data_IF_127948953494
#
_entry.id   IF_127948953494
#
_cell.length_a   1.000
_cell.length_b   1.000
_cell.length_c   1.000
_cell.angle_alpha   90.00
_cell.angle_beta   90.00
_cell.angle_gamma   90.00
#
_symmetry.space_group_name_H-M   'P 1'
#
loop_
_entity.id
_entity.type
_entity.pdbx_description
1 polymer ?
#
# COMPACT_ATOMS: atom_id res chain seq x y z
N UNK A 1 16.57 -10.67 27.33
CA UNK A 1 16.07 -10.31 26.37
C UNK A 1 15.88 -11.05 25.50
N UNK A 2 14.54 -11.72 25.09
CA UNK A 2 13.83 -12.55 24.13
C UNK A 2 14.31 -11.76 22.91
N UNK A 3 15.06 -12.50 21.98
CA UNK A 3 15.13 -12.27 20.44
C UNK A 3 13.60 -12.58 20.01
N UNK A 4 12.79 -11.65 19.37
CA UNK A 4 11.61 -12.07 18.49
C UNK A 4 11.94 -12.30 17.10
N UNK A 5 12.27 -13.82 17.07
CA UNK A 5 12.66 -14.12 15.16
C UNK A 5 11.11 -13.32 14.63
N UNK A 6 11.41 -12.53 14.08
CA UNK A 6 10.56 -11.94 12.69
C UNK A 6 10.77 -12.36 12.07
N UNK A 7 9.97 -13.43 11.77
CA UNK A 7 9.47 -14.55 10.67
C UNK A 7 9.17 -13.54 9.46
N UNK A 8 9.93 -13.99 7.84
CA UNK A 8 9.30 -13.08 7.07
C UNK A 8 7.63 -13.61 6.52
N UNK A 9 7.01 -13.06 6.34
CA UNK A 9 5.40 -13.38 5.51
C UNK A 9 5.51 -13.81 4.09
N UNK A 10 5.20 -14.74 3.47
CA UNK A 10 4.62 -14.57 1.95
C UNK A 10 3.62 -15.04 1.53
N UNK A 11 2.86 -14.08 0.59
CA UNK A 11 1.90 -14.31 0.01
C UNK A 11 2.03 -13.30 -1.45
N UNK A 12 0.51 -13.60 -2.31
CA UNK A 12 0.16 -13.01 -3.46
C UNK A 12 0.10 -11.35 -3.35
N UNK A 13 0.47 -10.20 -4.28
CA UNK A 13 -0.51 -9.31 -4.11
C UNK A 13 -1.44 -9.36 -5.28
N UNK A 14 -2.28 -9.69 -4.99
CA UNK A 14 -4.05 -9.87 -5.40
C UNK A 14 -4.02 -11.07 -5.63
N UNK A 15 -5.37 -11.32 -6.85
CA UNK A 15 -5.67 -12.68 -7.00
C UNK A 15 -4.76 -13.58 -8.38
N UNK A 16 -4.20 -14.68 -7.80
CA UNK A 16 -3.79 -15.28 -9.03
C UNK A 16 -4.82 -15.61 -10.04
N UNK A 17 -4.45 -15.84 -11.42
CA UNK A 17 -5.19 -16.67 -12.14
C UNK A 17 -5.46 -18.14 -12.07
N UNK A 18 -4.76 -18.76 -11.16
CA UNK A 18 -5.19 -19.97 -10.53
C UNK A 18 -5.99 -19.81 -9.63
N UNK A 19 -5.91 -19.28 -8.96
CA UNK A 19 -7.40 -18.63 -7.73
C UNK A 19 -8.62 -18.05 -8.30
N UNK A 20 -8.36 -17.57 -9.55
CA UNK A 20 -9.09 -16.79 -10.29
C UNK A 20 -9.87 -17.52 -11.29
N UNK A 21 -9.87 -19.09 -11.47
CA UNK A 21 -10.39 -19.92 -12.40
C UNK A 21 -10.97 -20.70 -11.17
N UNK A 22 -10.51 -20.93 -9.63
CA UNK A 22 -11.51 -21.69 -8.97
C UNK A 22 -12.38 -21.18 -7.76
N UNK A 23 -11.90 -20.10 -7.63
CA UNK A 23 -12.72 -19.00 -7.05
C UNK A 23 -13.47 -17.96 -7.66
N UNK A 24 -15.01 -17.48 -7.03
CA UNK A 24 -15.71 -16.48 -7.19
C UNK A 24 -15.10 -15.13 -6.86
N UNK A 25 -14.80 -15.06 -5.35
CA UNK A 25 -15.16 -14.18 -4.42
C UNK A 25 -13.09 -13.75 -3.52
N UNK A 26 -12.94 -12.72 -3.03
CA UNK A 26 -11.39 -12.48 -2.19
C UNK A 26 -11.60 -13.00 -1.32
N UNK A 27 -12.83 -13.29 -0.76
CA UNK A 27 -12.89 -13.96 0.68
C UNK A 27 -12.86 -15.45 0.76
N UNK A 28 -12.95 -15.91 -0.11
CA UNK A 28 -12.00 -17.40 -0.45
C UNK A 28 -10.46 -17.52 -0.42
N UNK A 29 -10.07 -15.96 -0.11
CA UNK A 29 -8.49 -16.55 -0.85
C UNK A 29 -7.97 -16.70 0.73
N UNK A 30 -8.13 -16.04 2.04
CA UNK A 30 -7.22 -16.38 3.16
C UNK A 30 -7.17 -18.19 3.23
N UNK A 31 -8.31 -18.87 3.09
CA UNK A 31 -8.32 -20.39 2.89
C UNK A 31 -7.61 -20.99 1.86
N UNK A 32 -7.61 -20.28 0.53
CA UNK A 32 -6.82 -20.78 -0.29
C UNK A 32 -4.76 -20.18 0.05
N UNK A 33 -4.48 -19.74 0.30
CA UNK A 33 -3.46 -19.48 0.58
C UNK A 33 -2.69 -19.94 2.08
N UNK A 34 -3.61 -20.29 2.86
CA UNK A 34 -3.81 -21.63 3.89
C UNK A 34 -2.91 -22.96 3.44
N UNK A 35 -3.97 -23.07 2.78
CA UNK A 35 -3.55 -24.29 1.52
C UNK A 35 -2.44 -24.40 1.19
N UNK A 36 -1.96 -23.39 0.59
CA UNK A 36 -0.55 -23.27 0.25
C UNK A 36 0.67 -23.23 1.02
N UNK A 37 -0.11 -23.34 2.50
CA UNK A 37 1.70 -22.69 3.45
C UNK A 37 1.85 -21.42 3.11
N UNK A 38 1.05 -20.06 2.72
CA UNK A 38 1.12 -19.14 2.52
C UNK A 38 0.51 -18.16 3.72
N UNK A 39 0.85 -17.19 4.40
CA UNK A 39 0.63 -16.35 5.43
C UNK A 39 0.35 -14.80 5.43
N UNK A 40 0.60 -14.30 4.13
CA UNK A 40 -0.28 -13.21 3.66
C UNK A 40 -0.42 -12.70 2.81
N UNK A 41 -1.57 -11.73 2.21
CA UNK A 41 -2.31 -11.45 1.17
C UNK A 41 -2.64 -9.44 1.19
N UNK A 42 -2.11 -9.62 -0.01
CA UNK A 42 -2.02 -7.83 -0.16
C UNK A 42 -3.39 -7.40 -0.97
N UNK A 43 -3.83 -6.95 -0.94
CA UNK A 43 -5.33 -6.98 -1.35
C UNK A 43 -5.69 -5.38 -2.73
N UNK A 44 -5.23 -5.65 -3.91
CA UNK A 44 -5.20 -4.50 -4.53
C UNK A 44 -6.32 -3.47 -4.99
N UNK A 45 -6.16 -2.25 -4.65
CA UNK A 45 -7.06 -0.75 -4.81
C UNK A 45 -6.56 -0.40 -6.14
N UNK A 46 -5.72 -1.08 -7.45
CA UNK A 46 -5.16 -0.89 -8.34
C UNK A 46 -5.62 0.97 -9.17
N UNK A 47 -7.40 0.41 -9.21
CA UNK A 47 -8.37 1.12 -10.09
C UNK A 47 -9.28 1.98 -9.19
N UNK A 48 -8.89 2.40 -8.01
CA UNK A 48 -9.73 2.87 -7.03
C UNK A 48 -9.92 2.12 -5.54
N UNK A 49 -10.41 2.66 -4.30
CA UNK A 49 -10.87 1.95 -3.88
C UNK A 49 -12.47 1.71 -3.62
N UNK A 50 -12.55 0.70 -3.82
CA UNK A 50 -14.18 -0.08 -3.81
C UNK A 50 -14.16 -1.48 -2.98
N UNK A 51 -13.83 -1.04 -2.22
CA UNK A 51 -14.46 -2.07 -1.30
C UNK A 51 -15.21 -2.11 -0.05
N UNK A 52 -16.80 -2.60 -0.31
CA UNK A 52 -17.74 -1.99 0.82
C UNK A 52 -17.14 -2.32 1.99
N UNK A 53 -17.90 -1.87 3.09
CA UNK A 53 -17.73 -2.40 4.81
C UNK A 53 -18.00 -3.90 4.79
N UNK A 54 -18.99 -4.22 3.99
CA UNK A 54 -19.44 -5.97 4.24
C UNK A 54 -18.53 -6.45 4.09
N UNK A 55 -17.20 -5.89 2.53
CA UNK A 55 -16.10 -6.62 2.27
C UNK A 55 -15.15 -6.57 3.11
N UNK A 56 -14.86 -5.61 3.23
CA UNK A 56 -13.61 -5.01 4.43
C UNK A 56 -13.56 -6.16 5.45
N UNK A 57 -14.84 -5.74 6.24
CA UNK A 57 -14.91 -6.80 7.98
C UNK A 57 -15.33 -8.34 7.61
N UNK A 58 -15.99 -9.01 6.20
CA UNK A 58 -15.51 -10.11 6.01
C UNK A 58 -14.17 -10.89 5.71
N UNK A 59 -13.54 -9.97 5.07
CA UNK A 59 -12.05 -10.06 4.92
C UNK A 59 -11.68 -10.53 5.77
N UNK A 60 -11.44 -9.40 6.72
CA UNK A 60 -10.89 -9.78 7.96
C UNK A 60 -10.98 -10.44 9.03
N UNK A 61 -12.65 -10.70 9.14
CA UNK A 61 -12.82 -12.07 9.91
C UNK A 61 -11.98 -13.38 9.22
N UNK A 62 -12.23 -13.03 7.99
CA UNK A 62 -11.45 -14.78 7.10
C UNK A 62 -9.96 -14.80 6.86
N UNK A 63 -9.74 -13.36 7.05
CA UNK A 63 -7.96 -13.14 7.05
C UNK A 63 -7.76 -13.92 8.71
N UNK A 64 -8.44 -13.67 9.93
CA UNK A 64 -8.36 -13.83 11.14
C UNK A 64 -8.30 -15.67 11.71
N UNK A 65 -9.46 -15.36 10.58
CA UNK A 65 -9.86 -17.33 10.77
C UNK A 65 -8.55 -18.29 9.98
N UNK A 66 -7.78 -17.92 9.17
CA UNK A 66 -6.77 -18.69 8.10
C UNK A 66 -5.65 -17.91 8.78
N UNK A 67 -5.07 -17.19 9.68
CA UNK A 67 -4.08 -16.86 10.40
C UNK A 67 -3.44 -16.13 8.91
N UNK A 68 -3.72 -15.39 8.28
CA UNK A 68 -3.31 -14.79 7.25
C UNK A 68 -3.10 -13.02 7.15
N UNK A 69 -1.84 -12.85 7.16
CA UNK A 69 -1.87 -11.11 7.50
C UNK A 69 -2.33 -10.34 6.24
N UNK A 70 -2.69 -9.16 6.42
CA UNK A 70 -2.94 -8.24 5.17
C UNK A 70 -2.55 -6.81 4.90
N UNK A 71 -2.18 -6.43 4.12
CA UNK A 71 -1.66 -4.99 3.57
C UNK A 71 -2.27 -4.62 2.39
N UNK A 72 -2.84 -3.20 1.99
CA UNK A 72 -3.43 -3.10 0.84
C UNK A 72 -2.52 -2.14 -0.41
N UNK A 73 -2.46 -2.40 -1.19
CA UNK A 73 -1.75 -1.51 -2.37
C UNK A 73 -2.70 -0.76 -3.13
N UNK A 74 -2.43 0.48 -2.36
CA UNK A 74 -3.37 1.83 -2.84
C UNK A 74 -3.47 2.15 -4.66
N UNK A 75 -3.99 3.37 -4.77
CA UNK A 75 -4.22 3.37 -6.79
C UNK A 75 -3.09 3.57 -6.85
N UNK A 76 -2.97 2.70 -8.37
CA UNK A 76 -1.38 3.45 -9.24
C UNK A 76 -1.74 4.18 -9.81
N UNK A 77 -2.59 5.08 -9.99
CA UNK A 77 -2.44 6.42 -10.25
C UNK A 77 -2.04 7.35 -9.32
N UNK A 78 -1.93 7.30 -7.95
CA UNK A 78 -1.78 8.56 -7.10
C UNK A 78 -0.48 8.73 -7.59
N UNK A 79 -0.65 10.35 -7.42
CA UNK A 79 0.64 10.95 -8.18
C UNK A 79 1.45 12.11 -7.21
N UNK A 80 2.49 11.81 -6.32
CA UNK A 80 2.92 12.73 -5.30
C UNK A 80 3.45 13.80 -5.88
N UNK A 81 3.89 13.63 -6.56
CA UNK A 81 4.96 14.60 -7.27
C UNK A 81 4.54 15.35 -8.91
N UNK A 82 3.47 15.35 -8.65
CA UNK A 82 2.78 16.17 -9.64
C UNK A 82 2.75 17.59 -9.40
N UNK A 83 2.82 18.29 -10.75
CA UNK A 83 2.84 19.90 -10.71
C UNK A 83 1.57 20.32 -10.07
N UNK A 84 0.19 20.01 -10.61
CA UNK A 84 -1.32 20.34 -10.28
C UNK A 84 -1.28 19.46 -8.87
N UNK A 85 -1.27 20.71 -8.10
CA UNK A 85 -1.65 21.03 -6.88
C UNK A 85 -2.89 19.87 -6.92
N UNK A 86 -3.82 20.53 -7.29
CA UNK A 86 -5.21 19.50 -7.27
C UNK A 86 -5.00 17.71 -7.57
N UNK A 87 -4.21 17.41 -8.29
CA UNK A 87 -3.71 16.18 -8.06
C UNK A 87 -2.84 15.51 -7.08
N UNK A 88 -2.12 16.56 -6.27
CA UNK A 88 -1.37 16.10 -5.27
C UNK A 88 -2.14 16.06 -4.05
N UNK A 89 -3.68 16.60 -4.03
CA UNK A 89 -4.60 17.14 -3.08
C UNK A 89 -5.48 15.90 -3.36
N UNK A 90 -5.62 15.85 -4.60
CA UNK A 90 -6.47 14.12 -4.83
C UNK A 90 -5.52 12.80 -4.53
N UNK A 91 -4.74 12.94 -4.51
CA UNK A 91 -3.28 11.97 -4.06
C UNK A 91 -3.68 11.61 -2.73
N UNK A 92 -3.96 12.50 -1.80
CA UNK A 92 -3.85 12.39 -0.05
C UNK A 92 -5.13 12.34 -0.07
N UNK A 93 -6.12 12.28 -0.77
CA UNK A 93 -7.83 11.96 -0.32
C UNK A 93 -7.84 10.66 -1.14
N UNK A 94 -6.91 9.77 -1.99
CA UNK A 94 -6.87 8.35 -2.20
C UNK A 94 -5.90 7.79 -1.10
N UNK A 95 -5.07 8.58 -0.66
CA UNK A 95 -4.09 7.67 0.64
C UNK A 95 -5.52 7.50 2.01
N UNK A 96 -6.10 8.51 2.17
CA UNK A 96 -6.97 8.35 3.00
C UNK A 96 -7.90 7.45 3.22
N UNK A 97 -8.35 7.32 1.70
CA UNK A 97 -9.55 6.07 1.41
C UNK A 97 -9.21 4.79 1.80
N UNK A 98 -7.53 4.59 0.86
CA UNK A 98 -6.81 3.18 1.38
C UNK A 98 -6.54 3.31 3.10
N UNK A 99 -6.56 4.21 3.49
CA UNK A 99 -6.04 4.24 5.05
C UNK A 99 -7.48 3.62 5.95
N UNK A 100 -8.35 4.35 5.45
CA UNK A 100 -9.90 3.57 5.55
C UNK A 100 -10.43 2.09 5.50
N UNK A 101 -9.72 2.33 4.19
CA UNK A 101 -9.88 0.44 3.77
C UNK A 101 -9.46 -0.66 4.59
N UNK A 102 -8.07 -0.36 4.49
CA UNK A 102 -6.93 -0.95 4.98
C UNK A 102 -7.21 -1.08 6.56
N UNK A 103 -7.65 -0.31 7.28
CA UNK A 103 -8.16 -0.43 8.75
C UNK A 103 -9.85 -1.39 9.03
N UNK A 104 -10.52 -1.04 8.16
CA UNK A 104 -11.79 -1.72 8.22
C UNK A 104 -11.22 -3.26 7.87
N UNK A 105 -10.75 -3.78 6.94
CA UNK A 105 -10.04 -5.07 6.55
C UNK A 105 -8.98 -5.49 7.72
N UNK A 106 -8.52 -4.58 8.49
CA UNK A 106 -7.34 -5.09 9.28
C UNK A 106 -6.09 -5.50 8.75
N UNK A 107 -5.93 -4.88 7.75
CA UNK A 107 -4.65 -4.57 7.10
C UNK A 107 -3.87 -3.61 7.84
N UNK A 108 -2.58 -3.36 8.33
CA UNK A 108 -1.82 -2.79 8.78
C UNK A 108 -0.74 -1.61 8.25
N UNK A 109 -1.04 -1.99 6.63
CA UNK A 109 -0.05 -1.07 5.97
C UNK A 109 -0.58 -0.82 4.82
N UNK A 110 -0.27 0.23 3.70
CA UNK A 110 -0.74 0.60 2.39
C UNK A 110 0.38 0.91 1.56
N UNK A 111 0.87 0.32 0.17
CA UNK A 111 1.81 0.52 -0.61
C UNK A 111 1.39 1.59 -1.28
N UNK A 112 2.23 2.26 -1.77
CA UNK A 112 1.89 3.62 -2.50
C UNK A 112 2.69 3.84 -3.57
N UNK A 113 2.57 4.65 -4.69
CA UNK A 113 3.33 4.87 -6.03
C UNK A 113 3.84 6.24 -5.74
N UNK A 114 4.97 6.66 -5.59
CA UNK A 114 5.30 8.23 -5.95
C UNK A 114 5.21 8.90 -6.64
N UNK A 115 4.74 8.82 -7.71
CA UNK A 115 4.61 9.88 -9.12
C UNK A 115 5.43 9.57 -10.01
N UNK A 116 5.02 10.64 -10.96
CA UNK A 116 6.16 10.76 -12.40
C UNK A 116 7.14 11.88 -11.98
N UNK A 117 8.34 12.03 -12.49
CA UNK A 117 9.45 12.59 -12.79
C UNK A 117 10.00 12.89 -14.56
N UNK A 118 8.33 13.10 -15.32
CA UNK A 118 8.47 12.69 -16.87
C UNK A 118 8.75 14.61 -17.25
N UNK A 119 8.05 15.02 -16.35
CA UNK A 119 8.32 16.88 -16.96
C UNK A 119 9.19 17.99 -15.77
N UNK A 120 9.72 17.27 -14.76
CA UNK A 120 10.61 17.93 -14.35
C UNK A 120 11.78 17.22 -13.94
N UNK A 121 12.82 17.89 -12.86
CA UNK A 121 13.65 17.39 -12.16
C UNK A 121 13.84 16.12 -11.25
N UNK A 122 14.46 15.30 -11.38
CA UNK A 122 13.92 13.80 -10.34
C UNK A 122 14.38 14.69 -8.94
N UNK A 123 14.99 15.57 -8.54
CA UNK A 123 15.06 16.38 -7.37
C UNK A 123 14.24 17.05 -7.00
N UNK A 124 13.48 18.00 -8.18
CA UNK A 124 11.95 18.91 -7.67
C UNK A 124 10.96 17.80 -7.52
N UNK A 125 10.88 16.28 -7.89
CA UNK A 125 9.78 15.58 -8.15
C UNK A 125 9.85 15.26 -6.86
N UNK A 126 10.92 14.77 -6.25
CA UNK A 126 11.20 14.05 -4.72
C UNK A 126 10.71 15.11 -3.46
N UNK A 127 11.16 16.26 -3.70
CA UNK A 127 10.64 17.76 -2.90
C UNK A 127 9.14 17.84 -2.84
N UNK A 128 8.76 17.80 -4.11
CA UNK A 128 6.87 17.64 -4.53
C UNK A 128 6.23 16.21 -3.74
N UNK A 129 6.83 14.96 -3.66
CA UNK A 129 6.42 14.09 -3.06
C UNK A 129 6.38 14.05 -1.74
N UNK A 130 8.29 14.36 -0.96
CA UNK A 130 8.00 14.68 0.45
C UNK A 130 6.87 15.48 1.26
N UNK A 131 6.78 16.64 0.32
CA UNK A 131 5.43 17.72 0.57
C UNK A 131 3.80 16.85 0.94
N UNK A 132 3.89 16.01 -0.51
CA UNK A 132 2.12 15.73 -0.59
C UNK A 132 2.40 14.30 0.87
N UNK A 133 3.16 13.63 0.68
CA UNK A 133 3.13 12.86 1.85
C UNK A 133 3.32 12.72 3.17
N UNK A 134 4.24 14.05 3.60
CA UNK A 134 3.99 14.60 4.71
C UNK A 134 2.60 15.20 5.43
N UNK A 135 1.74 16.18 4.03
CA UNK A 135 0.43 16.15 4.61
C UNK A 135 -0.61 15.37 4.55
N UNK A 136 -0.26 13.77 3.30
CA UNK A 136 -1.21 12.87 4.04
C UNK A 136 -0.50 12.59 4.63
N UNK A 137 0.14 11.92 5.87
CA UNK A 137 0.13 11.52 7.19
C UNK A 137 -0.56 12.44 8.38
N UNK A 138 -0.03 13.82 8.01
CA UNK A 138 -0.50 14.52 9.10
C UNK A 138 -2.17 14.09 8.81
N UNK A 139 -2.94 14.24 7.84
CA UNK A 139 -4.59 14.29 7.83
C UNK A 139 -4.36 12.72 7.97
N UNK A 140 -3.70 11.44 8.29
CA UNK A 140 -4.20 10.18 8.13
C UNK A 140 -4.03 10.39 10.12
N UNK A 141 -3.36 11.14 10.69
CA UNK A 141 -3.01 10.89 12.02
C UNK A 141 -4.71 11.57 12.30
N UNK A 142 -4.59 12.53 12.21
CA UNK A 142 -5.91 13.65 12.27
C UNK A 142 -7.00 13.16 12.03
N UNK A 143 -7.20 11.74 11.61
CA UNK A 143 -8.45 10.82 11.19
C UNK A 143 -8.44 9.80 11.87
N UNK A 144 -7.19 9.62 12.70
CA UNK A 144 -6.91 7.97 13.17
C UNK A 144 -6.48 7.53 12.65
N UNK A 145 -5.69 7.28 11.76
CA UNK A 145 -5.17 6.44 10.94
C UNK A 145 -3.82 6.13 11.12
N UNK A 146 -3.38 6.88 12.61
CA UNK A 146 -1.54 6.95 13.19
C UNK A 146 -1.23 4.96 12.98
N UNK A 147 -1.99 3.82 13.14
CA UNK A 147 -1.57 2.64 13.39
C UNK A 147 -1.34 2.23 11.77
N UNK A 148 -1.69 3.15 10.96
CA UNK A 148 -1.39 2.69 9.52
C UNK A 148 0.06 2.90 8.68
N UNK A 149 0.80 1.62 8.47
CA UNK A 149 2.10 2.23 7.89
C UNK A 149 2.45 2.41 6.96
N UNK A 150 3.05 3.57 6.22
CA UNK A 150 3.12 4.08 4.54
C UNK A 150 4.19 3.48 4.11
N UNK A 151 3.95 2.93 2.91
CA UNK A 151 5.32 2.08 2.56
C UNK A 151 4.97 2.57 0.82
N UNK A 152 6.13 3.48 0.82
CA UNK A 152 6.67 4.07 -0.80
C UNK A 152 7.56 2.89 -1.16
N UNK A 153 6.84 2.72 -2.72
CA UNK A 153 7.33 1.61 -3.40
C UNK A 153 8.55 1.89 -4.68
N UNK A 154 9.57 1.10 -4.37
CA UNK A 154 10.37 1.11 -5.68
C UNK A 154 9.91 0.91 -7.13
N UNK A 155 10.36 1.37 -7.87
CA UNK A 155 10.04 2.25 -9.25
C UNK A 155 10.66 1.96 -10.56
N UNK A 156 10.33 0.74 -11.53
CA UNK A 156 11.12 0.52 -12.73
C UNK A 156 10.92 1.30 -14.00
N UNK A 157 10.54 2.39 -13.59
CA UNK A 157 10.42 3.24 -15.45
C UNK A 157 11.62 4.23 -15.05
N UNK A 158 12.41 4.92 -15.36
CA UNK A 158 12.95 6.17 -16.33
C UNK A 158 12.55 7.43 -15.73
N UNK A 159 10.87 7.60 -16.07
CA UNK A 159 9.74 8.65 -15.93
C UNK A 159 9.21 8.37 -14.79
N UNK A 160 9.38 7.32 -13.76
CA UNK A 160 8.64 7.13 -12.19
C UNK A 160 9.83 7.42 -11.29
N UNK A 161 9.24 8.53 -9.96
CA UNK A 161 10.06 8.72 -9.37
C UNK A 161 9.83 7.27 -8.20
N UNK A 162 10.68 7.26 -7.64
CA UNK A 162 11.41 5.49 -6.77
C UNK A 162 12.09 4.77 -6.93
N UNK A 163 13.15 5.42 -7.26
CA UNK A 163 14.29 4.59 -7.21
C UNK A 163 14.54 4.17 -5.51
N UNK A 164 15.17 3.41 -5.27
CA UNK A 164 15.51 2.78 -4.49
C UNK A 164 16.33 3.81 -2.93
N UNK A 165 16.74 4.82 -3.60
CA UNK A 165 17.61 6.16 -2.97
C UNK A 165 16.27 6.82 -2.68
N UNK A 166 15.62 7.21 -3.66
CA UNK A 166 14.31 8.10 -3.49
C UNK A 166 13.22 7.69 -2.41
N UNK A 167 13.16 6.38 -2.59
CA UNK A 167 12.25 5.39 -1.92
C UNK A 167 13.06 5.87 -0.19
N UNK A 168 13.80 5.50 0.02
CA UNK A 168 14.75 5.80 1.55
C UNK A 168 14.35 7.23 1.85
N UNK A 169 14.70 7.99 0.92
CA UNK A 169 14.82 9.50 1.62
C UNK A 169 12.97 9.61 1.44
N UNK A 170 11.55 9.00 0.89
CA UNK A 170 10.74 9.18 1.55
C UNK A 170 10.28 8.76 2.57
N UNK A 171 10.58 7.50 3.48
CA UNK A 171 10.96 6.73 4.30
C UNK A 171 11.26 7.64 5.53
N UNK A 172 11.91 8.76 5.29
CA UNK A 172 12.71 9.79 6.50
C UNK A 172 11.99 10.58 7.27
N UNK A 173 10.94 10.79 6.08
CA UNK A 173 10.02 11.54 6.40
C UNK A 173 8.81 11.08 7.91
N UNK A 174 8.90 9.68 8.46
CA UNK A 174 7.92 9.55 9.31
C UNK A 174 8.80 8.28 10.22
N UNK A 175 8.94 8.01 11.17
CA UNK A 175 9.66 6.94 11.29
C UNK A 175 9.02 5.43 11.77
N UNK A 176 7.22 5.53 11.21
CA UNK A 176 6.85 4.28 10.82
C UNK A 176 6.57 4.15 9.36
N UNK A 177 7.29 4.77 8.44
CA UNK A 177 6.90 4.63 6.61
C UNK A 177 8.47 3.25 6.45
N UNK A 178 7.99 2.12 5.83
CA UNK A 178 8.77 1.60 5.63
C UNK A 178 8.86 1.05 4.03
N UNK A 179 10.09 0.69 3.33
CA UNK A 179 10.28 0.65 1.89
C UNK A 179 9.68 -0.58 1.97
N UNK A 180 9.03 -0.48 0.19
CA UNK A 180 8.23 -1.52 -0.29
C UNK A 180 9.42 -1.82 -1.66
N UNK A 181 10.21 -3.54 -1.69
CA UNK A 181 10.96 -3.27 -2.80
C UNK A 181 10.72 -4.08 -3.66
N UNK A 182 10.31 -3.69 -5.00
CA UNK A 182 9.70 -4.60 -6.14
C UNK A 182 10.11 -4.51 -7.21
N UNK A 183 11.43 -5.92 -6.84
CA UNK A 183 12.02 -6.33 -7.74
C UNK A 183 11.70 -6.60 -9.27
N UNK A 184 10.30 -6.73 -9.80
CA UNK A 184 10.03 -6.71 -10.90
C UNK A 184 9.67 -5.51 -11.55
N UNK A 185 10.16 -4.05 -10.79
CA UNK A 185 10.30 -3.02 -11.56
C UNK A 185 11.62 -2.41 -11.32
#
# INVERSE_FOLDING_TARGET
KGMILMSAKFGPAGNSEAFSIKYKTTLQAPGYLEAMGLDHYEYQCGRGVKVSDKIAFALKDKAKEHNITLSLHAPYFISLSSLEAEKRDNSINYILQSCDAASRMGADRIVIHSGSCAKISREDALELAKDTLTRARKAAVEQGFEHIVFCPETMGKVNQLGNLTEVLELCKLDDTFLPTIDFGH
#
